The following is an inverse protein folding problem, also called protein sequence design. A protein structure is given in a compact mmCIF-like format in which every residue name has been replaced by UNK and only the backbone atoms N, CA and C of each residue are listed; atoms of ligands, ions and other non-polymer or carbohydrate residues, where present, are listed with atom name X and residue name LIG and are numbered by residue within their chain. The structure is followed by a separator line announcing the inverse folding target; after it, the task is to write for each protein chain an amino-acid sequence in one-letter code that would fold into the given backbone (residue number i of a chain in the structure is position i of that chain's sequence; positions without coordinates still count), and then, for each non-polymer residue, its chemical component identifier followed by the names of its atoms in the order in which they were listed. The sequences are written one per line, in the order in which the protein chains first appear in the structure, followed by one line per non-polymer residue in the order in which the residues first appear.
data_IF_634746441518
#
_entry.id   IF_634746441518
#
_cell.length_a   1.000
_cell.length_b   1.000
_cell.length_c   1.000
_cell.angle_alpha   90.00
_cell.angle_beta   90.00
_cell.angle_gamma   90.00
#
_symmetry.space_group_name_H-M   'P 1'
#
loop_
_entity.id
_entity.type
_entity.pdbx_description
1 polymer ?
#
# COMPACT_ATOMS: atom_id res chain seq x y z
N UNK A 1 8.84 -5.74 7.55
CA UNK A 1 9.63 -5.29 6.40
C UNK A 1 10.64 -4.29 6.66
N UNK A 2 11.91 -4.47 6.66
CA UNK A 2 12.39 -3.11 6.89
C UNK A 2 12.80 -2.30 5.58
N UNK A 3 12.28 -0.97 5.52
CA UNK A 3 13.00 -0.15 4.40
C UNK A 3 13.96 0.19 4.24
N UNK A 4 15.11 -0.11 4.81
CA UNK A 4 16.20 -0.09 4.83
C UNK A 4 16.91 -1.19 4.22
N UNK A 5 16.21 -1.96 3.83
CA UNK A 5 16.29 -3.46 3.17
C UNK A 5 16.18 -3.67 2.26
N UNK A 6 14.81 -3.14 1.59
CA UNK A 6 14.23 -2.39 0.77
C UNK A 6 14.53 -1.63 -0.44
N UNK A 7 15.49 -0.67 0.40
CA UNK A 7 16.36 0.18 -0.29
C UNK A 7 17.24 0.18 -0.94
N UNK A 8 18.15 -0.95 -1.04
CA UNK A 8 18.75 -1.91 -1.70
C UNK A 8 18.45 -2.21 -3.29
N UNK A 9 16.86 -1.58 -3.66
CA UNK A 9 16.14 -2.11 -4.76
C UNK A 9 15.68 -0.31 -4.91
N UNK A 10 15.39 0.44 -3.80
CA UNK A 10 14.80 1.86 -4.17
C UNK A 10 15.75 2.94 -4.02
N UNK A 11 16.25 3.69 -4.89
CA UNK A 11 17.11 5.22 -4.54
C UNK A 11 16.05 6.14 -4.28
N UNK A 12 16.52 7.21 -3.96
CA UNK A 12 15.96 8.85 -3.56
C UNK A 12 16.17 9.97 -4.85
N UNK A 13 15.59 10.13 -5.38
CA UNK A 13 15.85 11.70 -5.97
C UNK A 13 15.54 13.07 -4.90
N UNK A 14 16.34 13.84 -5.51
CA UNK A 14 16.04 15.17 -4.99
C UNK A 14 14.57 15.39 -4.39
N UNK A 15 13.72 15.07 -5.34
CA UNK A 15 12.16 15.33 -5.52
C UNK A 15 11.53 14.72 -4.47
N UNK A 16 12.04 14.01 -3.86
CA UNK A 16 11.93 12.91 -2.37
C UNK A 16 11.22 11.87 -2.81
N UNK A 17 10.74 11.72 -4.13
CA UNK A 17 10.38 9.97 -5.29
C UNK A 17 11.19 8.86 -4.84
N UNK A 18 10.79 8.24 -4.64
CA UNK A 18 11.65 6.57 -4.72
C UNK A 18 11.52 6.08 -6.30
N UNK A 19 12.63 5.95 -6.51
CA UNK A 19 12.55 5.14 -7.86
C UNK A 19 13.79 3.63 -7.47
N UNK A 20 13.64 3.13 -8.49
CA UNK A 20 13.97 1.55 -8.37
C UNK A 20 15.80 1.55 -9.30
N UNK A 21 16.27 0.91 -8.93
CA UNK A 21 17.83 0.60 -9.72
C UNK A 21 17.36 -0.81 -10.11
N UNK A 22 17.29 -1.43 -10.97
CA UNK A 22 16.64 -2.75 -11.82
C UNK A 22 16.01 -3.29 -11.07
N UNK A 23 14.71 -3.50 -10.57
CA UNK A 23 13.91 -3.86 -9.93
C UNK A 23 13.17 -5.32 -10.50
N UNK A 24 13.07 -6.46 -9.65
CA UNK A 24 12.21 -7.27 -10.12
C UNK A 24 10.34 -6.83 -10.09
N UNK A 25 9.40 -7.30 -11.08
CA UNK A 25 8.49 -6.60 -10.95
C UNK A 25 7.61 -6.62 -10.18
N UNK A 26 8.06 -6.54 -8.84
CA UNK A 26 7.01 -6.40 -7.79
C UNK A 26 7.55 -5.58 -6.67
N UNK A 27 8.70 -4.86 -7.04
CA UNK A 27 9.25 -3.86 -6.03
C UNK A 27 8.69 -2.75 -6.50
N UNK A 28 8.42 -2.45 -7.80
CA UNK A 28 8.03 -1.44 -8.36
C UNK A 28 6.87 -0.85 -7.74
N UNK A 29 5.95 -1.41 -7.30
CA UNK A 29 4.44 -1.07 -7.33
C UNK A 29 4.82 -0.82 -5.64
N UNK A 30 5.36 -1.27 -5.14
CA UNK A 30 5.80 -1.19 -3.71
C UNK A 30 6.34 1.09 -3.87
N UNK A 31 7.49 1.11 -4.48
CA UNK A 31 7.59 2.47 -5.24
C UNK A 31 6.71 3.47 -5.56
N UNK A 32 6.25 2.66 -6.34
CA UNK A 32 4.54 3.58 -6.98
C UNK A 32 3.51 3.90 -5.48
N UNK A 33 3.63 3.05 -4.80
CA UNK A 33 2.71 3.00 -3.67
C UNK A 33 2.69 4.37 -2.79
N UNK A 34 3.93 3.62 -2.27
CA UNK A 34 5.03 4.85 -1.09
C UNK A 34 4.99 6.18 -1.74
N UNK A 35 5.06 6.50 -3.09
CA UNK A 35 5.04 7.24 -4.22
C UNK A 35 3.79 8.12 -3.78
N UNK A 36 2.63 7.50 -3.77
CA UNK A 36 1.38 7.96 -3.91
C UNK A 36 1.24 9.41 -2.88
N UNK A 37 1.63 9.14 -1.44
CA UNK A 37 1.13 9.92 -0.35
C UNK A 37 1.96 11.01 -0.31
N UNK A 38 1.59 12.20 0.02
CA UNK A 38 2.68 13.72 0.45
C UNK A 38 2.64 13.45 2.15
N UNK A 39 3.70 14.30 2.43
CA UNK A 39 3.86 14.05 3.58
C UNK A 39 2.70 14.31 4.68
N UNK A 40 1.94 14.87 4.24
CA UNK A 40 0.57 15.64 4.71
C UNK A 40 -0.75 14.49 4.66
N UNK A 41 -0.37 13.22 3.58
CA UNK A 41 -1.53 12.44 3.72
C UNK A 41 -1.24 11.37 4.21
N UNK A 42 0.37 10.76 4.97
CA UNK A 42 0.84 9.46 5.43
C UNK A 42 -0.27 9.23 6.78
N UNK A 43 0.28 10.20 7.66
CA UNK A 43 -0.89 10.11 8.47
C UNK A 43 -2.56 9.23 8.71
N UNK A 44 -2.98 10.11 7.66
CA UNK A 44 -4.35 9.81 7.61
C UNK A 44 -4.48 8.37 6.84
N UNK A 45 -3.83 8.04 6.10
CA UNK A 45 -3.76 6.32 5.49
C UNK A 45 -3.07 5.74 6.27
N UNK A 46 -1.68 5.92 6.87
CA UNK A 46 -1.74 4.78 8.32
C UNK A 46 -3.04 4.62 9.39
N UNK A 47 -3.60 5.89 9.55
CA UNK A 47 -4.73 5.80 10.37
C UNK A 47 -5.75 4.65 10.23
N UNK A 48 -6.35 4.86 8.38
CA UNK A 48 -7.21 4.11 7.98
C UNK A 48 -6.53 2.21 7.78
N UNK A 49 -5.52 2.10 7.56
CA UNK A 49 -4.75 1.02 7.24
C UNK A 49 -5.09 0.41 8.88
N UNK A 50 -4.43 0.78 9.88
CA UNK A 50 -4.21 0.48 11.15
C UNK A 50 -6.19 0.38 11.90
N UNK A 51 -7.41 0.99 11.55
CA UNK A 51 -8.42 0.87 11.56
C UNK A 51 -8.89 -0.68 11.06
N UNK A 52 -8.31 -0.81 9.33
CA UNK A 52 -8.95 -1.66 8.43
C UNK A 52 -8.08 -3.31 9.60
N UNK A 53 -6.79 -3.24 9.68
CA UNK A 53 -5.67 -4.30 10.55
C UNK A 53 -6.56 -4.79 11.57
N UNK A 54 -7.08 -3.63 12.98
CA UNK A 54 -7.43 -4.00 13.85
C UNK A 54 -9.01 -4.68 13.24
N UNK A 55 -9.95 -4.23 12.87
CA UNK A 55 -10.95 -4.41 12.15
C UNK A 55 -10.99 -6.11 11.46
N UNK A 56 -9.93 -6.36 10.91
CA UNK A 56 -9.60 -8.08 10.23
C UNK A 56 -9.66 -8.72 11.64
N UNK A 57 -8.73 -8.54 12.10
CA UNK A 57 -8.19 -9.11 12.91
C UNK A 57 -9.07 -9.61 14.60
N UNK A 58 -10.34 -8.74 14.56
CA UNK A 58 -10.85 -8.49 15.53
C UNK A 58 -12.30 -9.34 14.99
N UNK A 59 -12.48 -10.05 13.76
CA UNK A 59 -13.46 -10.22 12.92
C UNK A 59 -13.65 -11.39 12.33
N UNK A 60 -14.18 -12.02 12.20
CA UNK A 60 -14.82 -13.22 10.68
C UNK A 60 -14.65 -12.42 9.44
N UNK A 61 -14.14 -13.21 8.71
CA UNK A 61 -14.33 -12.74 6.85
C UNK A 61 -15.88 -12.27 6.53
N UNK A 62 -16.23 -12.54 6.77
CA UNK A 62 -18.30 -12.40 6.93
C UNK A 62 -18.20 -10.89 7.23
N UNK A 63 -17.81 -10.36 8.70
CA UNK A 63 -18.09 -9.07 9.14
C UNK A 63 -16.86 -8.09 8.47
N UNK A 64 -16.05 -8.32 8.25
CA UNK A 64 -14.84 -7.63 7.55
C UNK A 64 -15.36 -7.68 6.03
N UNK A 65 -16.00 -8.48 5.25
CA UNK A 65 -17.07 -8.31 3.82
C UNK A 65 -17.81 -7.11 4.28
N UNK A 66 -18.96 -7.52 4.96
CA UNK A 66 -19.89 -6.31 5.51
C UNK A 66 -19.11 -4.73 6.20
N UNK A 67 -17.90 -4.67 6.82
CA UNK A 67 -17.40 -3.30 6.52
C UNK A 67 -17.27 -2.76 5.44
N UNK A 68 -16.57 -3.85 4.60
CA UNK A 68 -15.94 -3.18 3.58
C UNK A 68 -17.39 -2.43 2.42
N UNK A 69 -18.05 -3.53 2.44
CA UNK A 69 -19.12 -2.93 1.68
C UNK A 69 -20.00 -1.88 2.44
N UNK A 70 -19.63 -1.20 3.44
CA UNK A 70 -20.54 -0.39 3.86
C UNK A 70 -19.57 0.64 4.49
N UNK A 71 -18.57 0.80 4.71
CA UNK A 71 -18.06 1.65 4.98
C UNK A 71 -16.61 1.94 4.00
N UNK A 72 -16.59 1.43 3.17
CA UNK A 72 -15.52 1.35 1.98
C UNK A 72 -15.67 1.15 0.50
N UNK A 73 -15.64 1.52 -0.56
CA UNK A 73 -16.13 1.78 -2.01
C UNK A 73 -16.73 -0.09 -2.70
N UNK A 74 -16.66 -0.80 -1.48
CA UNK A 74 -17.22 -2.54 -1.58
C UNK A 74 -15.61 -3.05 -2.44
N UNK A 75 -16.40 -4.02 -3.34
CA UNK A 75 -15.47 -4.89 -4.16
C UNK A 75 -15.73 -4.17 -5.60
N UNK A 76 -14.76 -4.14 -6.36
CA UNK A 76 -14.56 -4.04 -7.59
C UNK A 76 -13.18 -5.41 -8.18
N UNK A 77 -13.85 -5.32 -9.45
CA UNK A 77 -13.39 -6.58 -10.13
C UNK A 77 -11.71 -5.68 -11.04
N UNK A 78 -10.97 -6.59 -10.76
CA UNK A 78 -9.93 -6.36 -11.52
C UNK A 78 -9.16 -7.94 -12.07
N UNK A 79 -9.25 -8.05 -13.25
CA UNK A 79 -8.74 -9.09 -14.29
C UNK A 79 -9.93 -10.53 -13.85
N UNK A 80 -10.90 -10.01 -13.31
CA UNK A 80 -12.00 -11.35 -13.35
C UNK A 80 -12.00 -11.81 -11.18
N UNK A 81 -11.54 -11.21 -10.78
CA UNK A 81 -11.25 -11.30 -9.53
C UNK A 81 -11.47 -10.31 -8.77
N UNK A 82 -12.70 -10.29 -7.82
CA UNK A 82 -12.84 -9.02 -7.11
C UNK A 82 -12.39 -8.91 -5.94
N UNK A 83 -11.77 -7.48 -5.61
CA UNK A 83 -11.03 -7.45 -4.29
C UNK A 83 -11.24 -5.85 -4.10
N UNK A 84 -11.32 -5.68 -2.72
CA UNK A 84 -11.27 -4.17 -2.20
C UNK A 84 -10.37 -3.41 -2.42
N UNK A 85 -10.44 -1.89 -2.74
CA UNK A 85 -9.45 -1.17 -2.54
C UNK A 85 -9.07 -0.71 -1.23
N UNK A 86 -8.14 -0.95 -0.38
CA UNK A 86 -7.83 -0.44 1.03
C UNK A 86 -7.18 0.72 1.48
N UNK A 87 -6.28 0.88 0.24
CA UNK A 87 -5.35 2.25 0.41
C UNK A 87 -4.71 2.32 -1.17
N UNK A 88 -4.08 3.63 -1.38
CA UNK A 88 -3.71 4.31 -2.12
C UNK A 88 -4.28 5.34 -3.06
N UNK A 89 -4.13 5.56 -3.95
CA UNK A 89 -4.30 6.73 -4.98
C UNK A 89 -5.05 5.70 -6.15
N UNK A 90 -6.56 6.01 -6.00
CA UNK A 90 -7.34 5.62 -7.45
C UNK A 90 -7.17 5.91 -8.87
N UNK A 91 -6.18 6.69 -9.02
CA UNK A 91 -6.08 7.49 -10.38
C UNK A 91 -4.92 7.14 -11.04
N UNK A 92 -3.56 7.13 -10.29
CA UNK A 92 -2.17 7.34 -11.06
C UNK A 92 -1.37 5.70 -10.54
N UNK A 93 -1.72 4.98 -9.06
CA UNK A 93 -0.64 5.24 -8.80
C UNK A 93 -0.63 3.41 -8.49
N UNK A 94 0.09 2.80 -7.83
CA UNK A 94 0.03 1.32 -7.35
C UNK A 94 -1.29 1.61 -6.24
N UNK A 95 -2.18 0.55 -5.93
CA UNK A 95 -3.38 0.12 -4.70
C UNK A 95 -2.92 -0.69 -3.98
N UNK A 96 -2.93 -0.33 -2.66
CA UNK A 96 -3.14 -1.68 -1.87
C UNK A 96 -4.81 -2.11 -2.03
N UNK A 97 -4.68 -3.55 -2.30
CA UNK A 97 -6.04 -4.40 -2.50
C UNK A 97 -6.51 -5.15 -1.53
N UNK A 98 -7.20 -6.54 -0.64
CA UNK A 98 -7.79 -6.66 -0.03
C UNK A 98 -8.34 -8.03 -0.81
N UNK A 99 -7.86 -9.27 -0.59
CA UNK A 99 -8.26 -10.68 -1.26
C UNK A 99 -8.66 -11.12 -0.29
N UNK A 100 -10.30 -11.47 -0.33
CA UNK A 100 -10.93 -12.10 0.87
C UNK A 100 -10.78 -13.68 0.93
N UNK A 101 -10.43 -14.56 0.02
CA UNK A 101 -10.10 -15.49 -0.19
C UNK A 101 -9.22 -15.92 0.35
N UNK A 102 -8.15 -15.25 -0.10
CA UNK A 102 -6.91 -15.30 0.22
C UNK A 102 -6.71 -14.94 2.03
N UNK A 103 -7.67 -13.88 2.27
CA UNK A 103 -7.30 -13.24 3.30
C UNK A 103 -6.35 -12.39 3.40
N UNK A 104 -5.57 -11.91 2.92
CA UNK A 104 -4.60 -11.14 2.51
C UNK A 104 -4.65 -9.65 2.06
N UNK A 105 -3.39 -8.99 1.80
CA UNK A 105 -3.24 -7.75 0.87
C UNK A 105 -1.98 -7.99 0.09
N UNK A 106 -2.32 -6.86 -0.81
CA UNK A 106 -0.99 -7.09 -2.08
C UNK A 106 -1.36 -5.73 -2.76
N UNK A 107 -0.71 -5.03 -3.36
CA UNK A 107 0.24 -3.73 -4.22
C UNK A 107 -0.93 -4.25 -5.59
N UNK A 108 -1.29 -3.88 -6.32
CA UNK A 108 -1.86 -3.98 -7.44
C UNK A 108 -1.26 -2.89 -8.37
N UNK A 109 -1.04 -2.96 -9.44
CA UNK A 109 -0.63 -1.33 -10.26
C UNK A 109 -1.89 -1.36 -11.14
N UNK A 110 -2.01 0.16 -11.47
CA UNK A 110 -2.84 1.16 -12.27
C UNK A 110 -2.99 0.89 -13.46
N UNK A 111 -1.44 0.08 -13.84
CA UNK A 111 -1.06 0.27 -15.48
C UNK A 111 -0.26 -0.83 -15.43
N UNK A 112 -0.58 -1.48 -16.83
CA UNK A 112 0.61 -2.42 -17.13
C UNK A 112 0.58 -3.98 -16.28
N UNK A 113 1.37 -5.06 -16.94
CA UNK A 113 1.77 -6.24 -16.67
C UNK A 113 2.62 -6.22 -15.50
N UNK A 114 1.97 -6.21 -14.51
CA UNK A 114 2.79 -6.10 -12.67
C UNK A 114 1.74 -7.19 -12.51
N UNK A 115 2.59 -8.31 -12.18
CA UNK A 115 1.69 -9.23 -10.84
C UNK A 115 1.19 -8.98 -9.96
N UNK A 116 0.34 -9.30 -8.59
CA UNK A 116 0.46 -9.20 -7.35
C UNK A 116 1.58 -8.99 -6.84
N UNK A 117 1.95 -8.05 -5.84
CA UNK A 117 2.97 -8.01 -4.78
C UNK A 117 2.39 -8.09 -3.34
N UNK A 118 2.32 -9.50 -3.08
CA UNK A 118 1.80 -9.69 -1.65
C UNK A 118 2.71 -8.90 -0.50
N UNK A 119 2.12 -8.01 0.28
CA UNK A 119 2.42 -7.20 1.42
C UNK A 119 1.18 -7.37 2.23
N UNK A 120 1.96 -7.49 4.05
CA UNK A 120 0.79 -7.15 4.95
C UNK A 120 0.78 -6.10 5.49
N UNK A 121 -0.63 -5.87 6.18
CA UNK A 121 -1.05 -4.24 6.23
C UNK A 121 -0.09 -4.01 7.28
N UNK A 122 0.33 -5.01 8.17
CA UNK A 122 1.44 -4.23 9.38
C UNK A 122 2.91 -3.48 8.79
N UNK A 123 3.65 -4.65 7.46
CA UNK A 123 4.85 -4.17 6.45
C UNK A 123 4.21 -2.63 5.78
N UNK A 124 3.04 -2.50 5.40
CA UNK A 124 2.78 -1.32 4.60
C UNK A 124 2.50 -0.24 5.38
N UNK A 125 2.03 -0.52 6.75
CA UNK A 125 2.54 0.80 7.55
C UNK A 125 2.90 1.10 8.54
N UNK A 126 4.67 0.00 8.65
CA UNK A 126 5.76 0.20 8.54
C UNK A 126 6.18 1.11 7.83
N UNK A 127 6.57 0.20 6.33
CA UNK A 127 6.89 1.37 5.47
C UNK A 127 6.37 2.76 5.33
N UNK A 128 5.00 3.01 5.42
CA UNK A 128 4.68 4.47 5.31
C UNK A 128 5.34 5.40 6.72
N UNK A 129 5.53 4.58 7.80
CA UNK A 129 6.06 5.02 8.68
C UNK A 129 7.34 5.61 8.58
N UNK A 130 8.66 4.59 8.33
CA UNK A 130 9.78 4.78 7.65
C UNK A 130 9.55 5.80 6.78
N UNK A 131 8.65 5.95 5.56
CA UNK A 131 8.82 6.87 4.89
C UNK A 131 8.48 8.16 5.76
N UNK A 132 7.71 8.63 6.46
CA UNK A 132 7.15 9.73 6.98
C UNK A 132 8.27 10.23 7.88
N UNK A 133 9.22 9.51 8.50
CA UNK A 133 10.33 10.08 9.19
C UNK A 133 11.59 10.19 8.27
N UNK A 134 11.82 9.37 6.88
CA UNK A 134 12.55 9.91 6.04
C UNK A 134 12.50 11.24 5.45
N UNK A 135 11.07 11.72 5.08
CA UNK A 135 10.84 12.33 4.63
C UNK A 135 11.21 13.93 5.35
N UNK A 136 10.63 13.97 6.29
CA UNK A 136 10.81 14.56 7.51
C UNK A 136 12.34 15.01 8.00
N UNK A 137 13.13 13.89 7.76
CA UNK A 137 14.80 14.45 7.64
C UNK A 137 15.36 14.54 7.07
N UNK A 138 14.87 14.77 5.63
CA UNK A 138 14.89 15.54 4.40
C UNK A 138 15.13 16.95 4.52
N UNK A 139 13.24 17.15 4.94
CA UNK A 139 13.03 18.63 5.26
C UNK A 139 13.63 19.56 6.35
N UNK A 140 14.81 18.81 7.05
CA UNK A 140 15.29 19.59 8.03
C UNK A 140 16.89 19.78 7.91
N UNK A 141 17.21 19.30 6.46
CA UNK A 141 18.73 19.63 6.33
C UNK A 141 18.58 21.47 5.20
#
# INVERSE_FOLDING_TARGET
MKLLEVTKGLYWTENKLFYFKEAADGYFQLGEYLNTFQLADIDEEISNLEKMQTFIEANEPEKTRDYIMNELAGFDDYDGEEFACIGGDFQFRSRLLYDRDANNTFLYPNYGDGGKFYITLPDAIDLLLQKKVLVQTLLSL
#
